data_IF_574690986365
#
_entry.id   IF_574690986365
#
_cell.length_a   1.000
_cell.length_b   1.000
_cell.length_c   1.000
_cell.angle_alpha   90.00
_cell.angle_beta   90.00
_cell.angle_gamma   90.00
#
_symmetry.space_group_name_H-M   'P 1'
#
loop_
_entity.id
_entity.type
_entity.pdbx_description
1 polymer ?
#
# COMPACT_ATOMS: atom_id res chain seq x y z
N UNK A 1 -21.83 -28.57 -7.96
CA UNK A 1 -20.96 -27.56 -8.89
C UNK A 1 -20.99 -26.36 -8.58
N UNK A 2 -19.81 -25.19 -7.74
CA UNK A 2 -20.07 -24.62 -7.43
C UNK A 2 -19.26 -23.40 -8.50
N UNK A 3 -19.98 -23.01 -9.28
CA UNK A 3 -19.90 -22.09 -10.18
C UNK A 3 -18.90 -20.51 -9.79
N UNK A 4 -17.35 -20.34 -9.96
CA UNK A 4 -16.88 -19.67 -9.42
C UNK A 4 -17.82 -18.25 -9.45
N UNK A 5 -17.61 -17.04 -8.64
CA UNK A 5 -18.31 -15.77 -9.05
C UNK A 5 -17.34 -15.32 -10.21
N UNK A 6 -18.39 -14.10 -11.08
CA UNK A 6 -17.82 -13.56 -12.10
C UNK A 6 -17.11 -12.74 -11.86
N UNK A 7 -16.18 -12.85 -12.59
CA UNK A 7 -14.93 -12.11 -12.79
C UNK A 7 -15.12 -10.43 -13.78
N UNK A 8 -14.42 -9.76 -13.31
CA UNK A 8 -14.20 -8.12 -14.04
C UNK A 8 -13.84 -8.58 -15.94
N UNK A 9 -14.53 -8.20 -16.74
CA UNK A 9 -14.20 -8.11 -18.05
C UNK A 9 -12.68 -7.49 -18.02
N UNK A 10 -11.72 -7.83 -19.52
CA UNK A 10 -10.47 -7.03 -19.24
C UNK A 10 -10.89 -5.34 -19.55
N UNK A 11 -11.94 -4.93 -20.00
CA UNK A 11 -11.97 -3.21 -19.82
C UNK A 11 -12.77 -3.13 -18.16
N UNK A 12 -12.98 -3.80 -17.53
CA UNK A 12 -13.38 -3.53 -16.14
C UNK A 12 -12.26 -3.35 -15.66
N UNK A 13 -11.26 -4.59 -15.59
CA UNK A 13 -10.19 -4.70 -14.99
C UNK A 13 -8.89 -3.43 -15.06
N UNK A 14 -8.89 -2.96 -16.25
CA UNK A 14 -8.15 -1.73 -16.84
C UNK A 14 -8.90 -0.63 -16.26
N UNK A 15 -9.96 -0.45 -15.71
CA UNK A 15 -10.68 0.67 -15.25
C UNK A 15 -10.45 0.37 -14.11
N UNK A 16 -10.68 -0.97 -13.70
CA UNK A 16 -10.21 -0.76 -11.74
C UNK A 16 -8.93 -0.24 -11.59
N UNK A 17 -8.17 -0.75 -12.02
CA UNK A 17 -6.54 -0.46 -12.04
C UNK A 17 -6.05 1.20 -12.13
N UNK A 18 -6.80 1.45 -13.23
CA UNK A 18 -6.39 2.98 -13.28
C UNK A 18 -6.97 3.95 -12.58
N UNK A 19 -8.27 3.57 -11.35
CA UNK A 19 -9.30 4.09 -10.69
C UNK A 19 -7.99 3.74 -9.24
N UNK A 20 -7.63 2.66 -9.27
CA UNK A 20 -6.69 2.67 -8.12
C UNK A 20 -5.21 3.45 -8.07
N UNK A 21 -4.60 3.35 -9.13
CA UNK A 21 -3.49 4.27 -9.72
C UNK A 21 -3.68 5.51 -9.32
N UNK A 22 -4.82 6.36 -10.04
CA UNK A 22 -5.39 7.96 -9.36
C UNK A 22 -5.57 7.95 -7.65
N UNK A 23 -6.54 7.09 -7.71
CA UNK A 23 -6.65 7.16 -5.89
C UNK A 23 -5.30 7.25 -5.39
N UNK A 24 -4.52 6.25 -5.32
CA UNK A 24 -2.91 5.86 -4.19
C UNK A 24 -1.95 7.57 -5.03
N UNK A 25 -1.90 7.63 -6.09
CA UNK A 25 -1.07 9.18 -6.50
C UNK A 25 -1.69 9.85 -6.63
N UNK A 26 -2.77 10.44 -6.53
CA UNK A 26 -3.19 11.39 -7.31
C UNK A 26 -4.72 12.09 -6.28
N UNK A 27 -5.09 11.44 -5.94
CA UNK A 27 -6.47 11.49 -4.48
C UNK A 27 -5.94 11.57 -3.02
N UNK A 28 -5.36 10.71 -3.07
CA UNK A 28 -4.33 10.79 -1.43
C UNK A 28 -3.78 11.71 -1.69
N UNK A 29 -3.61 13.18 -0.77
CA UNK A 29 -3.34 14.15 -0.94
C UNK A 29 -1.58 13.57 0.00
N UNK A 30 -1.79 13.27 1.00
CA UNK A 30 -0.61 12.84 1.72
C UNK A 30 0.45 11.90 0.68
N UNK A 31 -0.19 11.43 0.06
CA UNK A 31 0.78 10.17 -1.22
C UNK A 31 0.83 10.95 -2.23
N UNK A 32 1.01 12.07 -2.28
CA UNK A 32 1.08 13.21 -3.39
C UNK A 32 2.36 13.84 -2.63
N UNK A 33 2.11 14.34 -1.59
CA UNK A 33 3.12 14.91 -0.45
C UNK A 33 4.62 13.95 -0.52
N UNK A 34 4.50 12.47 -0.21
CA UNK A 34 5.59 11.52 -0.07
C UNK A 34 6.05 11.40 -1.47
N UNK A 35 5.38 11.44 -2.65
CA UNK A 35 5.69 11.44 -3.90
C UNK A 35 5.41 9.70 -4.18
N UNK A 36 4.31 9.00 -3.60
CA UNK A 36 4.07 7.54 -3.76
C UNK A 36 3.80 7.43 -5.18
N UNK A 37 4.30 6.24 -5.63
CA UNK A 37 4.02 5.36 -7.08
C UNK A 37 3.29 3.99 -6.91
N UNK A 38 2.73 3.96 -7.83
CA UNK A 38 2.25 2.41 -7.72
C UNK A 38 3.18 1.52 -8.69
N UNK A 39 4.04 0.60 -8.24
CA UNK A 39 4.89 -0.29 -8.96
C UNK A 39 4.62 -1.29 -9.41
N UNK A 40 3.72 -2.13 -8.53
CA UNK A 40 3.02 -3.55 -9.18
C UNK A 40 1.21 -3.69 -7.73
N UNK A 41 0.68 -4.05 -8.96
CA UNK A 41 -1.16 -4.51 -8.59
C UNK A 41 -1.32 -5.59 -8.39
N UNK A 42 -0.50 -6.53 -8.32
CA UNK A 42 -0.61 -8.13 -8.31
C UNK A 42 -0.65 -7.92 -6.66
N UNK A 43 -1.69 -8.54 -6.38
CA UNK A 43 -2.51 -8.66 -5.00
C UNK A 43 -1.37 -9.81 -3.74
N UNK A 44 -0.81 -10.58 -4.45
CA UNK A 44 0.27 -11.07 -3.97
C UNK A 44 1.66 -10.60 -3.83
N UNK A 45 1.87 -9.64 -4.51
CA UNK A 45 3.07 -9.01 -4.57
C UNK A 45 3.31 -7.24 -4.78
N UNK A 46 2.22 -6.66 -4.06
CA UNK A 46 2.22 -4.88 -4.25
C UNK A 46 2.59 -4.46 -3.66
N UNK A 47 3.41 -3.29 -4.54
CA UNK A 47 4.70 -3.01 -4.39
C UNK A 47 4.12 -0.89 -4.85
N UNK A 48 4.93 -0.29 -3.79
CA UNK A 48 4.72 1.28 -3.74
C UNK A 48 6.00 1.80 -3.92
N UNK A 49 6.66 2.95 -4.32
CA UNK A 49 7.60 3.31 -4.47
C UNK A 49 7.80 4.56 -4.08
N UNK A 50 8.80 5.34 -4.03
CA UNK A 50 9.28 7.01 -3.85
C UNK A 50 10.97 6.74 -3.92
N UNK A 51 11.03 8.71 -4.53
CA UNK A 51 12.23 8.74 -4.75
C UNK A 51 12.69 9.65 -3.54
N UNK A 52 14.17 9.79 -3.01
CA UNK A 52 14.64 10.62 -1.64
C UNK A 52 14.53 12.17 -2.29
N UNK A 53 14.06 12.86 -1.26
CA UNK A 53 14.49 14.17 -0.97
C UNK A 53 14.26 14.73 -0.21
N UNK A 54 14.61 15.90 -0.21
CA UNK A 54 15.43 16.69 1.29
C UNK A 54 14.03 17.17 2.38
N UNK A 55 12.76 16.88 1.55
CA UNK A 55 11.58 17.26 2.52
C UNK A 55 11.35 15.73 3.67
N UNK A 56 11.87 14.32 3.31
CA UNK A 56 11.70 13.38 3.54
C UNK A 56 13.07 12.87 4.51
N UNK A 57 14.11 14.03 4.78
CA UNK A 57 15.44 13.82 5.56
C UNK A 57 14.90 14.29 7.66
N UNK A 58 15.04 13.43 8.08
CA UNK A 58 14.58 12.89 9.38
C UNK A 58 16.21 13.67 10.10
N UNK A 59 16.94 13.20 9.71
CA UNK A 59 18.40 13.45 10.15
C UNK A 59 19.22 14.04 9.06
N UNK A 60 19.06 15.75 9.36
CA UNK A 60 20.02 16.30 8.29
C UNK A 60 21.96 15.63 8.40
N UNK A 61 22.40 15.50 9.44
CA UNK A 61 23.55 15.20 9.44
C UNK A 61 23.69 14.41 8.72
N UNK A 62 23.03 13.25 8.38
CA UNK A 62 23.73 11.78 7.68
C UNK A 62 22.36 11.65 5.99
N UNK A 63 21.49 12.05 5.57
CA UNK A 63 21.03 12.55 4.77
C UNK A 63 20.14 11.21 4.60
N UNK A 64 19.26 10.39 6.08
CA UNK A 64 18.56 9.63 6.50
C UNK A 64 16.89 10.14 6.37
N UNK A 65 16.01 8.87 5.52
CA UNK A 65 14.80 9.13 5.92
C UNK A 65 14.16 9.45 7.75
N UNK A 66 13.09 10.32 7.33
CA UNK A 66 12.52 10.48 8.53
C UNK A 66 11.61 9.16 8.66
N UNK A 67 12.14 9.00 10.21
CA UNK A 67 10.91 7.24 10.65
C UNK A 67 9.33 7.61 10.44
N UNK A 68 8.88 9.49 10.82
CA UNK A 68 7.31 9.55 10.51
C UNK A 68 7.00 8.93 8.71
N UNK A 69 8.04 9.37 7.70
CA UNK A 69 8.20 8.86 6.00
C UNK A 69 8.00 7.42 6.24
N UNK A 70 8.78 6.67 6.74
CA UNK A 70 8.82 5.56 6.85
C UNK A 70 7.39 4.79 7.35
N UNK A 71 7.13 5.10 8.54
CA UNK A 71 5.89 4.86 9.00
C UNK A 71 4.33 4.95 8.13
N UNK A 72 4.51 6.14 7.94
CA UNK A 72 3.54 6.44 6.80
C UNK A 72 3.35 5.88 5.78
N UNK A 73 4.65 5.53 4.61
CA UNK A 73 4.97 4.47 3.90
C UNK A 73 4.64 3.15 3.81
N UNK A 74 4.91 2.63 5.09
CA UNK A 74 3.92 1.05 5.70
C UNK A 74 2.64 1.11 6.00
N UNK A 75 2.15 2.18 6.41
CA UNK A 75 1.03 2.16 6.98
C UNK A 75 -0.23 2.06 5.00
N UNK A 76 0.33 2.97 4.60
CA UNK A 76 0.09 3.07 2.84
C UNK A 76 0.01 1.67 2.45
N UNK A 77 1.05 1.06 2.16
CA UNK A 77 1.53 -0.18 1.43
C UNK A 77 0.45 -1.34 2.03
N UNK A 78 0.37 -1.14 3.42
CA UNK A 78 -1.11 -2.28 4.17
C UNK A 78 -1.49 -1.78 3.26
N UNK A 79 -2.43 -0.59 3.72
CA UNK A 79 -3.86 -0.55 3.24
C UNK A 79 -4.41 -0.66 1.58
N UNK A 80 -2.79 -0.47 0.64
CA UNK A 80 -2.77 -0.52 -0.76
C UNK A 80 -2.71 -1.92 -0.95
N UNK A 81 -2.46 -2.97 -0.04
CA UNK A 81 -2.48 -4.21 -0.07
C UNK A 81 -3.89 -4.73 0.13
N UNK A 82 -4.46 -4.49 1.43
CA UNK A 82 -5.84 -4.27 1.46
C UNK A 82 -6.85 -4.52 0.26
N UNK A 83 -6.82 -2.90 -0.17
CA UNK A 83 -7.69 -2.57 -1.64
C UNK A 83 -7.67 -3.42 -1.93
N UNK A 84 -6.12 -3.99 -2.86
CA UNK A 84 -5.96 -5.13 -3.53
C UNK A 84 -7.24 -6.29 -3.39
N UNK A 85 -6.69 -6.84 -2.00
CA UNK A 85 -7.34 -8.17 -1.52
C UNK A 85 -8.97 -8.35 -1.41
N UNK A 86 -9.64 -6.78 -1.60
CA UNK A 86 -10.72 -6.90 -1.27
C UNK A 86 -11.32 -6.34 -2.72
N UNK A 87 -10.60 -5.63 -3.51
CA UNK A 87 -11.03 -5.97 -4.99
C UNK A 87 -10.94 -7.59 -5.71
N UNK A 88 -9.91 -8.31 -5.12
CA UNK A 88 -10.02 -9.93 -5.87
C UNK A 88 -11.15 -10.60 -5.18
N UNK A 89 -11.55 -10.05 -3.74
CA UNK A 89 -12.76 -10.77 -3.23
C UNK A 89 -13.67 -10.61 -3.90
N UNK A 90 -13.97 -9.55 -4.50
CA UNK A 90 -15.19 -8.81 -5.27
C UNK A 90 -14.72 -8.43 -6.31
N UNK A 91 -13.92 -9.96 -7.04
CA UNK A 91 -13.68 -9.18 -8.58
C UNK A 91 -14.81 -9.53 -9.55
N UNK A 92 -16.02 -9.12 -9.19
CA UNK A 92 -17.38 -9.34 -10.36
C UNK A 92 -18.39 -7.83 -10.18
N UNK A 93 -17.37 -6.98 -9.23
CA UNK A 93 -17.63 -5.59 -8.86
C UNK A 93 -17.21 -4.56 -9.97
N UNK A 94 -17.84 -3.33 -9.74
CA UNK A 94 -16.90 -2.74 -10.72
C UNK A 94 -15.96 -1.74 -9.92
N UNK A 95 -15.54 -1.13 -10.48
CA UNK A 95 -14.72 -0.29 -10.18
C UNK A 95 -14.81 1.16 -9.20
N UNK A 96 -16.41 1.68 -9.42
CA UNK A 96 -16.86 2.29 -8.46
C UNK A 96 -17.41 1.83 -6.80
N UNK A 97 -18.18 0.24 -7.35
CA UNK A 97 -18.74 -0.44 -6.25
C UNK A 97 -17.73 -0.70 -5.59
N UNK A 98 -16.22 -1.22 -5.94
CA UNK A 98 -14.97 -1.77 -5.33
C UNK A 98 -14.19 -0.40 -4.34
N UNK A 99 -14.46 0.66 -5.28
CA UNK A 99 -14.05 1.92 -4.88
C UNK A 99 -15.10 2.92 -3.33
N UNK A 100 -16.08 2.53 -2.97
CA UNK A 100 -16.75 2.31 -2.48
C UNK A 100 -16.76 1.72 -0.91
N UNK A 101 -16.22 0.65 -1.40
CA UNK A 101 -15.39 -0.50 0.00
C UNK A 101 -14.12 0.30 0.28
N UNK A 102 -13.34 1.33 -0.69
CA UNK A 102 -11.84 1.53 -0.10
C UNK A 102 -12.07 2.84 0.67
N UNK A 103 -13.15 3.48 0.74
CA UNK A 103 -13.69 4.66 1.33
C UNK A 103 -14.05 4.38 3.06
N UNK A 104 -13.76 2.84 3.64
CA UNK A 104 -14.58 2.46 4.80
C UNK A 104 -12.91 2.05 5.28
N UNK A 105 -12.44 1.67 4.48
CA UNK A 105 -10.70 1.37 5.16
C UNK A 105 -10.00 2.44 5.59
N UNK A 106 -9.93 2.13 7.43
CA UNK A 106 -9.12 2.67 8.64
C UNK A 106 -8.30 1.79 8.69
N UNK A 107 -7.21 2.49 8.81
CA UNK A 107 -5.75 2.11 10.07
C UNK A 107 -6.54 1.98 11.64
N UNK A 108 -6.26 0.53 12.45
CA UNK A 108 -6.51 0.74 13.54
C UNK A 108 -5.50 0.82 14.72
N UNK A 109 -4.26 0.09 14.13
CA UNK A 109 -3.42 -0.04 14.96
C UNK A 109 -1.89 -0.03 13.72
N UNK A 110 -0.89 0.06 13.97
CA UNK A 110 0.18 0.35 13.09
C UNK A 110 1.76 -0.21 14.17
N UNK A 111 2.50 -0.78 13.81
CA UNK A 111 3.52 -1.51 14.61
C UNK A 111 4.89 -1.13 13.63
N UNK A 112 5.62 -0.90 13.56
CA UNK A 112 6.74 -0.69 13.14
C UNK A 112 8.42 -0.75 13.60
N UNK A 113 8.98 -1.16 13.03
CA UNK A 113 10.45 -2.01 13.59
C UNK A 113 11.52 -1.08 12.65
N UNK A 114 12.23 -0.37 12.84
CA UNK A 114 13.23 0.14 12.37
C UNK A 114 14.48 -0.35 12.60
N UNK A 115 15.07 -1.11 11.36
CA UNK A 115 16.23 -1.95 11.48
C UNK A 115 17.15 -1.50 10.97
N UNK A 116 17.38 -0.59 10.00
CA UNK A 116 18.08 0.21 9.47
C UNK A 116 18.50 1.46 8.60
N UNK A 117 19.22 2.33 8.92
CA UNK A 117 19.18 3.71 8.45
C UNK A 117 18.31 3.40 6.77
N UNK A 118 17.22 4.36 6.71
CA UNK A 118 17.39 4.89 5.28
C UNK A 118 17.85 5.40 4.69
N UNK A 119 19.26 5.26 4.07
CA UNK A 119 19.36 5.74 2.70
C UNK A 119 19.94 5.19 1.41
N UNK A 120 19.70 6.19 0.73
CA UNK A 120 19.44 5.82 -1.00
C UNK A 120 18.66 7.12 -1.64
N UNK A 121 18.70 6.25 -2.95
CA UNK A 121 17.94 7.39 -3.48
C UNK A 121 16.19 7.37 -4.18
N UNK A 122 16.23 6.21 -3.81
CA UNK A 122 14.68 5.92 -3.82
C UNK A 122 14.72 4.48 -2.89
N UNK A 123 13.26 4.13 -2.34
CA UNK A 123 12.51 3.19 -1.74
C UNK A 123 11.82 2.52 -2.75
N UNK A 124 11.65 1.17 -1.89
CA UNK A 124 10.13 0.13 -1.97
C UNK A 124 9.29 -0.28 -1.25
N UNK A 125 8.27 -0.09 -0.86
CA UNK A 125 7.73 -1.03 -0.06
C UNK A 125 6.73 -1.57 -0.50
N UNK A 126 6.53 -2.75 0.28
CA UNK A 126 5.69 -4.09 0.01
C UNK A 126 4.61 -4.84 0.62
N UNK A 127 4.07 -5.46 0.64
CA UNK A 127 2.99 -5.66 2.23
C UNK A 127 2.40 -7.16 1.66
N UNK A 128 1.79 -8.11 2.27
CA UNK A 128 1.42 -9.02 2.43
C UNK A 128 0.19 -8.90 3.28
N UNK A 129 -1.34 -9.78 2.74
CA UNK A 129 -2.46 -9.50 3.60
C UNK A 129 -2.16 -11.04 4.66
N UNK A 130 -2.19 -11.13 5.79
CA UNK A 130 -2.03 -12.15 6.46
C UNK A 130 -3.49 -12.67 6.56
N UNK A 131 -4.87 -11.45 6.48
CA UNK A 131 -5.85 -12.04 6.94
C UNK A 131 -6.97 -11.07 6.36
N UNK A 132 -7.81 -11.32 5.42
CA UNK A 132 -9.33 -10.56 5.35
C UNK A 132 -10.18 -10.88 5.94
N UNK A 133 -10.88 -10.51 7.17
CA UNK A 133 -11.89 -11.07 7.92
C UNK A 133 -13.27 -10.15 7.49
N UNK A 134 -14.23 -10.00 7.78
CA UNK A 134 -15.39 -9.37 7.61
C UNK A 134 -15.25 -8.08 7.98
N UNK A 135 -14.87 -7.60 8.76
CA UNK A 135 -14.12 -6.69 9.51
C UNK A 135 -12.76 -5.91 9.80
N UNK A 136 -12.31 -6.89 9.84
CA UNK A 136 -10.61 -6.43 9.98
C UNK A 136 -10.24 -7.17 9.08
N UNK A 137 -8.96 -6.96 8.33
CA UNK A 137 -7.69 -7.00 7.72
C UNK A 137 -6.41 -7.07 8.79
N UNK A 138 -5.28 -7.63 8.69
CA UNK A 138 -3.88 -7.56 9.19
C UNK A 138 -3.38 -7.66 8.24
N UNK A 139 -2.26 -7.31 8.16
CA UNK A 139 -1.28 -7.05 7.14
C UNK A 139 0.45 -7.30 7.91
N UNK A 140 1.11 -7.73 6.82
CA UNK A 140 2.64 -7.41 7.72
C UNK A 140 3.76 -6.74 6.02
N UNK A 141 4.05 -6.30 6.33
CA UNK A 141 4.85 -4.72 5.49
C UNK A 141 6.38 -4.94 5.68
N UNK A 142 7.16 -4.51 4.54
CA UNK A 142 8.37 -3.91 4.28
C UNK A 142 8.91 -2.78 3.99
N UNK A 143 9.76 -2.26 4.07
CA UNK A 143 10.39 -1.19 3.15
C UNK A 143 11.78 -1.70 3.09
N UNK A 144 12.21 -1.41 1.32
CA UNK A 144 13.60 -1.25 1.19
C UNK A 144 14.41 -0.55 0.44
N UNK A 145 15.55 -0.67 0.86
CA UNK A 145 16.41 0.50 0.20
C UNK A 145 16.60 0.15 -1.20
N UNK A 146 17.67 0.92 -2.23
CA UNK A 146 17.69 0.36 -2.96
C UNK A 146 18.72 -0.68 -3.97
N UNK A 147 19.39 -1.23 -2.95
CA UNK A 147 19.99 -2.40 -2.81
C UNK A 147 19.13 -4.02 -2.60
N UNK A 148 17.75 -3.51 -2.28
CA UNK A 148 16.49 -4.75 -1.68
C UNK A 148 17.07 -5.03 -0.12
N UNK A 149 17.72 -4.43 0.65
CA UNK A 149 18.02 -4.87 2.06
C UNK A 149 16.39 -3.93 2.95
N UNK A 150 16.46 -5.23 3.45
CA UNK A 150 15.11 -4.66 4.27
C UNK A 150 15.44 -3.28 5.44
N UNK A 151 14.98 -2.44 5.45
CA UNK A 151 15.51 -0.97 5.86
C UNK A 151 14.33 -0.88 7.51
N UNK A 152 13.41 -1.22 7.14
CA UNK A 152 12.30 -1.16 8.10
C UNK A 152 10.64 -2.48 8.00
N UNK A 153 10.25 -3.30 8.82
CA UNK A 153 8.87 -3.81 8.78
C UNK A 153 7.85 -3.34 9.79
N UNK A 154 7.01 -3.58 9.09
CA UNK A 154 5.48 -3.01 9.58
C UNK A 154 4.48 -4.41 9.77
N UNK A 155 3.95 -4.64 10.92
CA UNK A 155 2.24 -4.86 11.35
C UNK A 155 1.39 -3.80 11.45
N UNK A 156 0.25 -4.24 10.78
CA UNK A 156 -1.00 -3.25 10.61
C UNK A 156 -2.58 -4.26 10.79
N UNK A 157 -3.35 -3.63 11.59
CA UNK A 157 -4.98 -3.95 11.05
C UNK A 157 -5.46 -2.32 10.69
N UNK A 158 -6.45 -3.20 9.71
CA UNK A 158 -7.44 -2.41 9.25
C UNK A 158 -9.24 -2.31 9.67
N UNK A 159 -9.62 -1.30 9.96
CA UNK A 159 -11.27 -1.69 9.72
C UNK A 159 -11.39 -1.98 8.22
N UNK A 160 -12.58 -2.67 7.36
CA UNK A 160 -12.59 -2.81 6.24
C UNK A 160 -14.31 -2.98 5.90
N UNK A 161 -15.04 -2.50 6.62
CA UNK A 161 -16.60 -2.67 6.63
C UNK A 161 -17.27 -1.50 7.40
#
# INVERSE_FOLDING_TARGET
MHTPPPRRTPEQEAAYRDLLREIFEVKICFNQLLGLKVLSMQHDAPRLGFAMRDELIGSYAHGRLHGGVISAVLDTVGGFAVTLAIGEKFAGETAEQVAHRFGRIGTIDLRVDYLRPGIGQHFEATASVIRLGGRIASTQMSLLDPQGQIIATGAAAYVVS
#
